data_IF_561698441708
#
_entry.id   IF_561698441708
#
_cell.length_a   1.000
_cell.length_b   1.000
_cell.length_c   1.000
_cell.angle_alpha   90.00
_cell.angle_beta   90.00
_cell.angle_gamma   90.00
#
_symmetry.space_group_name_H-M   'P 1'
#
loop_
_entity.id
_entity.type
_entity.pdbx_description
1 polymer ?
#
# COMPACT_ATOMS: atom_id res chain seq x y z
N UNK A 1 -16.00 -60.30 17.07
CA UNK A 1 -15.23 -58.41 17.51
C UNK A 1 -17.36 -57.85 17.73
N UNK A 2 -17.32 -57.49 18.65
CA UNK A 2 -18.62 -56.93 18.93
C UNK A 2 -19.16 -55.77 18.16
N UNK A 3 -19.86 -55.25 17.49
CA UNK A 3 -20.90 -54.79 16.59
C UNK A 3 -20.61 -53.02 17.59
N UNK A 4 -21.08 -54.01 18.93
CA UNK A 4 -21.09 -52.28 19.95
C UNK A 4 -19.63 -51.64 20.23
N UNK A 5 -18.33 -52.83 20.24
CA UNK A 5 -17.23 -51.98 20.48
C UNK A 5 -16.96 -51.08 19.39
N UNK A 6 -17.60 -52.03 18.63
CA UNK A 6 -17.12 -50.93 16.74
C UNK A 6 -17.80 -49.29 16.57
N UNK A 7 -18.96 -49.84 17.19
CA UNK A 7 -19.90 -48.42 16.93
C UNK A 7 -19.53 -47.03 17.92
N UNK A 8 -18.93 -47.80 19.13
CA UNK A 8 -18.21 -46.91 20.25
C UNK A 8 -17.26 -46.46 20.14
N UNK A 9 -16.39 -47.10 19.36
CA UNK A 9 -14.98 -46.46 18.41
C UNK A 9 -15.13 -45.75 17.42
N UNK A 10 -16.47 -45.66 16.59
CA UNK A 10 -16.62 -45.19 15.61
C UNK A 10 -17.15 -43.56 16.26
N UNK A 11 -17.86 -43.79 17.02
CA UNK A 11 -18.80 -42.59 17.69
C UNK A 11 -17.28 -41.80 18.55
N UNK A 12 -15.73 -42.40 19.11
CA UNK A 12 -15.23 -41.67 19.75
C UNK A 12 -14.57 -40.69 18.76
N UNK A 13 -13.90 -41.75 17.71
CA UNK A 13 -13.32 -41.09 16.74
C UNK A 13 -14.46 -39.95 15.93
N UNK A 14 -15.38 -39.91 16.21
CA UNK A 14 -16.28 -38.98 15.39
C UNK A 14 -16.67 -37.40 16.43
N UNK A 15 -16.76 -38.26 17.72
CA UNK A 15 -16.92 -36.66 18.71
C UNK A 15 -15.22 -36.16 19.03
N UNK A 16 -14.30 -37.19 18.79
CA UNK A 16 -13.01 -36.37 18.95
C UNK A 16 -12.52 -35.31 17.71
N UNK A 17 -12.54 -35.70 16.02
CA UNK A 17 -12.79 -35.13 15.65
C UNK A 17 -13.80 -34.06 14.82
N UNK A 18 -15.06 -34.19 15.63
CA UNK A 18 -15.77 -32.64 16.05
C UNK A 18 -15.27 -31.88 17.00
N UNK A 19 -14.23 -32.35 17.85
CA UNK A 19 -14.47 -31.55 19.04
C UNK A 19 -12.95 -30.59 18.59
N UNK A 20 -12.09 -31.53 17.69
CA UNK A 20 -10.73 -30.94 17.03
C UNK A 20 -11.67 -29.87 16.07
N UNK A 21 -11.98 -29.86 15.45
CA UNK A 21 -12.76 -29.00 14.53
C UNK A 21 -13.35 -28.08 15.25
N UNK A 22 -14.29 -28.20 16.13
CA UNK A 22 -14.52 -26.77 16.97
C UNK A 22 -13.81 -25.98 18.10
N UNK A 23 -12.49 -26.58 18.65
CA UNK A 23 -11.14 -26.38 19.16
C UNK A 23 -10.61 -25.62 18.09
N UNK A 24 -10.58 -26.11 16.98
CA UNK A 24 -9.88 -25.41 15.88
C UNK A 24 -10.41 -24.40 15.22
N UNK A 25 -12.01 -23.78 15.16
CA UNK A 25 -12.63 -23.11 14.53
C UNK A 25 -12.36 -21.78 15.65
N UNK A 26 -12.57 -22.09 16.80
CA UNK A 26 -12.54 -20.88 18.37
C UNK A 26 -11.40 -20.63 18.26
N UNK A 27 -9.91 -21.48 18.22
CA UNK A 27 -8.72 -20.69 18.14
C UNK A 27 -8.37 -19.88 16.68
N UNK A 28 -8.89 -20.07 15.33
CA UNK A 28 -9.01 -19.31 14.21
C UNK A 28 -9.35 -18.14 14.62
N UNK A 29 -10.64 -18.10 15.60
CA UNK A 29 -11.41 -16.89 15.55
C UNK A 29 -10.59 -15.80 16.72
N UNK A 30 -10.00 -16.49 17.52
CA UNK A 30 -9.28 -16.09 18.55
C UNK A 30 -8.02 -15.53 18.03
N UNK A 31 -6.93 -16.32 17.16
CA UNK A 31 -6.08 -15.52 16.54
C UNK A 31 -6.31 -14.98 15.60
N UNK A 32 -7.26 -14.44 14.84
CA UNK A 32 -7.45 -14.05 13.94
C UNK A 32 -7.92 -12.54 14.64
N UNK A 33 -8.75 -12.42 16.00
CA UNK A 33 -9.42 -11.31 16.37
C UNK A 33 -8.11 -10.51 17.79
N UNK A 34 -6.89 -11.63 17.65
CA UNK A 34 -5.76 -11.56 18.82
C UNK A 34 -4.89 -10.58 17.53
N UNK A 35 -4.58 -11.14 16.45
CA UNK A 35 -3.78 -10.45 15.68
C UNK A 35 -4.32 -9.04 14.74
N UNK A 36 -5.40 -9.02 14.70
CA UNK A 36 -6.27 -7.43 14.28
C UNK A 36 -6.03 -6.33 15.32
N UNK A 37 -5.79 -7.16 16.77
CA UNK A 37 -6.17 -6.32 17.89
C UNK A 37 -4.51 -5.40 17.76
N UNK A 38 -3.60 -6.49 17.58
CA UNK A 38 -2.61 -6.38 17.51
C UNK A 38 -1.49 -5.49 16.42
N UNK A 39 -1.95 -5.96 15.22
CA UNK A 39 -1.65 -5.22 14.04
C UNK A 39 -1.72 -3.72 13.61
N UNK A 40 -2.47 -3.50 14.05
CA UNK A 40 -3.27 -1.81 14.02
C UNK A 40 -2.75 -0.60 14.53
N UNK A 41 -2.40 0.40 13.79
CA UNK A 41 -2.47 1.97 14.15
C UNK A 41 -0.95 1.98 15.47
N UNK A 42 -1.31 2.60 16.57
CA UNK A 42 -0.55 2.70 17.29
C UNK A 42 0.14 1.45 18.42
N UNK A 43 -0.83 0.34 18.34
CA UNK A 43 -0.83 -0.82 18.53
C UNK A 43 0.47 -1.33 18.30
N UNK A 44 0.52 -1.31 17.26
CA UNK A 44 1.92 -1.99 16.21
C UNK A 44 2.88 -0.67 15.68
N UNK A 45 2.80 0.10 15.25
CA UNK A 45 3.14 1.28 14.54
C UNK A 45 4.05 2.47 15.69
N UNK A 46 3.17 2.27 16.67
CA UNK A 46 3.89 3.17 17.77
C UNK A 46 4.32 2.47 19.06
N UNK A 47 4.95 1.21 18.64
CA UNK A 47 5.93 0.18 19.40
C UNK A 47 7.27 0.53 19.13
N UNK A 48 8.19 0.12 20.32
CA UNK A 48 9.69 -0.22 19.89
C UNK A 48 9.58 -1.38 18.95
N UNK A 49 10.91 -1.16 17.98
CA UNK A 49 11.56 -2.25 17.23
C UNK A 49 11.30 -3.53 17.62
N UNK A 50 11.91 -3.80 18.76
CA UNK A 50 11.95 -5.40 19.75
C UNK A 50 10.86 -5.60 20.17
N UNK A 51 9.67 -4.89 20.04
CA UNK A 51 8.41 -5.56 20.24
C UNK A 51 7.81 -6.27 19.17
N UNK A 52 7.93 -5.41 18.19
CA UNK A 52 7.29 -5.45 17.05
C UNK A 52 7.71 -6.50 16.29
N UNK A 53 9.09 -6.63 16.50
CA UNK A 53 10.10 -7.73 16.19
C UNK A 53 9.27 -9.19 16.88
N UNK A 54 9.40 -9.53 18.23
CA UNK A 54 9.03 -10.05 18.98
C UNK A 54 7.40 -10.36 18.75
N UNK A 55 6.10 -9.89 18.40
CA UNK A 55 5.02 -9.75 17.85
C UNK A 55 5.21 -10.65 16.43
N UNK A 56 5.72 -10.21 15.18
CA UNK A 56 6.33 -10.67 14.54
C UNK A 56 6.76 -12.11 14.61
N UNK A 57 7.60 -12.31 15.55
CA UNK A 57 8.41 -14.34 15.76
C UNK A 57 6.54 -14.95 16.55
N UNK A 58 5.81 -14.28 17.25
CA UNK A 58 4.31 -14.93 17.85
C UNK A 58 3.52 -15.77 16.54
N UNK A 59 3.38 -14.62 15.61
CA UNK A 59 2.66 -15.01 14.26
C UNK A 59 3.38 -15.92 13.66
N UNK A 60 4.58 -16.15 13.29
CA UNK A 60 5.27 -17.05 12.67
C UNK A 60 4.94 -18.36 13.66
N UNK A 61 5.25 -18.00 14.54
CA UNK A 61 4.80 -19.23 15.72
C UNK A 61 3.44 -20.09 15.19
N UNK A 62 2.13 -19.10 15.21
CA UNK A 62 0.74 -19.48 14.81
C UNK A 62 0.75 -19.71 13.52
N UNK A 63 1.45 -19.27 12.51
CA UNK A 63 1.64 -19.27 11.17
C UNK A 63 1.71 -21.30 10.83
N UNK A 64 2.59 -21.61 11.90
CA UNK A 64 2.70 -23.52 11.79
C UNK A 64 1.58 -24.22 11.82
N UNK A 65 0.66 -23.77 12.89
CA UNK A 65 -0.42 -24.19 13.19
C UNK A 65 -1.28 -24.13 11.97
N UNK A 66 -1.06 -22.84 11.90
CA UNK A 66 -2.57 -22.50 10.52
C UNK A 66 -2.46 -23.46 8.84
N UNK A 67 -1.32 -23.28 9.12
CA UNK A 67 -0.80 -23.65 7.63
C UNK A 67 -1.49 -25.49 6.92
N UNK A 68 -1.49 -26.03 7.29
CA UNK A 68 -2.44 -27.15 6.79
C UNK A 68 -4.08 -26.59 6.34
N UNK A 69 -4.58 -25.93 7.39
CA UNK A 69 -5.69 -25.65 7.05
C UNK A 69 -5.85 -24.06 6.19
N UNK A 70 -5.07 -22.92 5.69
CA UNK A 70 -4.65 -22.28 4.74
C UNK A 70 -4.36 -22.82 3.46
N UNK A 71 -3.68 -23.70 3.34
CA UNK A 71 -3.53 -24.64 1.83
C UNK A 71 -4.84 -25.58 2.04
N UNK A 72 -5.57 -26.13 2.26
CA UNK A 72 -7.19 -26.44 1.86
C UNK A 72 -8.23 -25.37 1.64
N UNK A 73 -8.06 -24.69 2.50
CA UNK A 73 -8.58 -23.23 2.16
C UNK A 73 -8.62 -22.66 0.67
N UNK A 74 -7.38 -22.46 0.85
CA UNK A 74 -6.62 -21.61 -0.87
C UNK A 74 -6.83 -22.65 -2.12
N UNK A 75 -6.94 -23.65 -1.44
CA UNK A 75 -7.48 -25.14 -2.59
C UNK A 75 -8.81 -24.85 -2.84
N UNK A 76 -9.54 -24.58 -1.97
CA UNK A 76 -10.97 -24.85 -2.39
C UNK A 76 -11.50 -23.86 -2.83
N UNK A 77 -11.01 -22.61 -2.40
CA UNK A 77 -11.57 -21.31 -3.19
C UNK A 77 -11.01 -21.02 -4.37
N UNK A 78 -10.01 -21.64 -4.65
CA UNK A 78 -9.52 -21.98 -6.19
C UNK A 78 -10.45 -22.90 -7.12
N UNK A 79 -11.23 -23.63 -6.48
CA UNK A 79 -12.18 -24.38 -7.44
C UNK A 79 -13.32 -23.70 -7.69
N UNK A 80 -13.31 -22.18 -7.31
CA UNK A 80 -14.61 -21.11 -7.25
C UNK A 80 -14.06 -20.52 -8.97
N UNK A 81 -14.97 -20.51 -9.42
CA UNK A 81 -14.81 -19.89 -10.95
C UNK A 81 -14.25 -18.38 -11.21
N UNK A 82 -15.01 -17.77 -9.98
CA UNK A 82 -14.12 -16.31 -10.42
C UNK A 82 -13.54 -15.87 -9.04
N UNK A 83 -12.42 -15.22 -8.25
CA UNK A 83 -12.17 -14.71 -7.42
C UNK A 83 -12.15 -12.66 -7.67
N UNK A 84 -13.24 -12.17 -7.17
CA UNK A 84 -13.80 -10.84 -7.07
C UNK A 84 -12.68 -10.38 -5.90
N UNK A 85 -11.66 -9.52 -6.44
CA UNK A 85 -10.91 -8.89 -5.62
C UNK A 85 -11.61 -8.30 -4.68
N UNK A 86 -12.03 -8.33 -3.11
CA UNK A 86 -12.70 -7.81 -2.30
C UNK A 86 -12.37 -6.47 -2.18
N UNK A 87 -13.98 -5.80 -2.47
CA UNK A 87 -14.23 -4.23 -2.41
C UNK A 87 -15.27 -3.49 -1.65
N UNK A 88 -14.82 -2.38 -1.03
CA UNK A 88 -15.83 -1.84 -0.99
C UNK A 88 -16.09 -0.83 -1.74
N UNK A 89 -17.34 0.17 -1.65
CA UNK A 89 -17.93 0.80 -2.68
C UNK A 89 -18.20 2.39 -1.69
N UNK A 90 -17.39 3.81 -2.02
CA UNK A 90 -18.09 4.95 -1.25
C UNK A 90 -18.33 5.43 -2.16
N UNK A 91 -19.25 6.18 -2.74
CA UNK A 91 -19.81 7.08 -3.69
C UNK A 91 -19.05 7.13 -5.39
N UNK A 92 -19.60 5.80 -5.71
CA UNK A 92 -19.01 4.94 -6.75
C UNK A 92 -17.25 4.83 -6.93
N UNK A 93 -16.47 4.94 -5.87
CA UNK A 93 -15.01 4.72 -5.81
C UNK A 93 -14.71 3.59 -4.58
N UNK A 94 -13.85 2.53 -5.49
CA UNK A 94 -13.99 0.95 -4.75
C UNK A 94 -12.70 1.16 -3.70
N UNK A 95 -12.93 0.56 -2.91
CA UNK A 95 -11.04 0.52 -1.87
C UNK A 95 -11.10 -0.58 -1.74
N UNK A 96 -9.87 -1.17 -0.72
CA UNK A 96 -9.06 -2.57 -0.26
C UNK A 96 -10.29 -2.63 1.00
N UNK A 97 -11.48 -3.86 0.84
CA UNK A 97 -12.13 -4.13 2.09
C UNK A 97 -11.48 -4.86 3.23
N UNK A 98 -10.09 -5.35 3.14
CA UNK A 98 -9.37 -5.32 4.58
C UNK A 98 -8.49 -4.66 5.39
N UNK A 99 -8.43 -3.24 4.58
CA UNK A 99 -7.27 -2.13 4.97
C UNK A 99 -8.50 -0.95 4.83
N UNK A 100 -9.50 -0.83 4.49
CA UNK A 100 -10.54 0.52 4.14
C UNK A 100 -12.10 -0.16 4.99
N UNK A 101 -12.86 0.77 5.37
CA UNK A 101 -14.04 0.89 5.23
C UNK A 101 -15.23 2.01 4.98
N UNK A 102 -16.03 1.49 5.04
CA UNK A 102 -17.25 2.63 4.16
C UNK A 102 -16.95 4.16 5.05
N UNK A 103 -17.04 3.41 6.18
CA UNK A 103 -17.10 4.77 7.70
C UNK A 103 -15.29 5.57 7.44
N UNK A 104 -14.20 4.74 7.12
CA UNK A 104 -13.12 5.61 7.05
C UNK A 104 -12.75 6.12 5.92
N UNK A 105 -13.25 5.81 4.47
CA UNK A 105 -13.77 6.40 3.38
C UNK A 105 -14.35 7.80 3.34
N UNK A 106 -15.14 7.72 4.03
CA UNK A 106 -16.27 9.26 4.61
C UNK A 106 -15.85 9.89 5.26
N UNK A 107 -14.84 9.23 6.94
CA UNK A 107 -14.07 9.86 8.13
C UNK A 107 -12.80 10.55 6.64
N UNK A 108 -12.15 10.05 6.03
CA UNK A 108 -10.60 10.68 4.86
C UNK A 108 -11.35 11.56 4.11
N UNK A 109 -13.16 11.45 3.68
CA UNK A 109 -13.26 12.65 2.78
C UNK A 109 -13.94 13.68 3.09
N UNK A 110 -14.02 13.90 4.38
CA UNK A 110 -14.74 15.00 5.16
C UNK A 110 -13.67 15.46 6.39
N UNK A 111 -11.88 15.03 6.30
CA UNK A 111 -11.41 15.37 6.75
C UNK A 111 -10.81 16.77 6.49
N UNK A 112 -10.90 18.24 7.54
CA UNK A 112 -10.59 19.91 6.49
C UNK A 112 -8.75 19.53 6.50
N UNK A 113 -8.60 19.79 5.75
CA UNK A 113 -7.04 20.46 5.40
C UNK A 113 -6.52 21.29 6.29
N UNK A 114 -5.30 21.51 6.37
CA UNK A 114 -4.70 23.10 6.94
C UNK A 114 -3.47 23.10 6.11
N UNK A 115 -2.98 24.19 6.70
CA UNK A 115 -1.55 24.84 5.51
C UNK A 115 -0.58 24.33 5.96
N UNK A 116 -0.90 22.92 7.24
CA UNK A 116 0.63 22.34 8.03
C UNK A 116 0.54 20.87 7.07
N UNK A 117 -0.22 21.23 6.57
CA UNK A 117 -0.65 19.55 5.83
C UNK A 117 -0.07 19.06 4.25
N UNK A 118 0.58 18.11 4.45
CA UNK A 118 1.27 17.92 3.17
C UNK A 118 0.99 16.36 2.51
N UNK A 119 0.05 16.73 1.60
CA UNK A 119 -0.31 15.17 1.15
C UNK A 119 0.55 14.27 -0.06
N UNK A 120 0.63 13.38 0.31
CA UNK A 120 1.53 11.93 -0.72
C UNK A 120 0.32 11.39 -1.31
N UNK A 121 0.14 11.73 -2.21
CA UNK A 121 -1.13 11.07 -3.29
C UNK A 121 -0.16 10.48 -4.07
N UNK A 122 -0.88 8.73 -4.16
CA UNK A 122 -0.39 8.02 -5.79
C UNK A 122 -1.81 7.38 -5.79
N UNK A 123 -1.63 6.35 -6.85
CA UNK A 123 -2.37 5.27 -7.32
C UNK A 123 -1.74 4.19 -6.74
N UNK A 124 -2.26 3.37 -5.84
CA UNK A 124 -1.55 2.18 -5.81
C UNK A 124 -0.29 1.68 -5.71
N UNK A 125 1.09 1.42 -5.02
CA UNK A 125 1.96 0.97 -5.74
C UNK A 125 3.17 1.78 -6.67
N UNK A 126 2.46 3.44 -6.86
CA UNK A 126 3.02 4.39 -7.50
C UNK A 126 4.54 4.90 -6.68
N UNK A 127 5.40 4.40 -5.44
CA UNK A 127 6.31 4.78 -5.00
C UNK A 127 6.10 6.02 -3.56
N UNK A 128 4.89 5.79 -3.22
CA UNK A 128 4.02 6.00 -1.91
C UNK A 128 5.05 6.24 -0.86
N UNK A 129 5.71 5.32 -0.31
CA UNK A 129 6.53 4.84 0.73
C UNK A 129 7.69 6.06 0.47
N UNK A 130 8.52 6.34 -0.82
CA UNK A 130 9.23 6.46 -1.36
C UNK A 130 9.59 7.96 -1.18
N UNK A 131 8.17 8.73 -1.53
CA UNK A 131 7.52 10.01 -1.69
C UNK A 131 8.23 10.83 -0.50
N UNK A 132 7.51 9.74 0.44
CA UNK A 132 7.04 10.01 2.09
C UNK A 132 8.29 9.80 2.89
N UNK A 133 9.31 9.08 2.48
CA UNK A 133 10.68 9.48 3.16
C UNK A 133 11.77 10.08 2.58
N UNK A 134 10.87 10.77 1.43
CA UNK A 134 11.88 11.98 0.57
C UNK A 134 11.57 13.27 1.56
N UNK A 135 10.13 13.50 1.51
CA UNK A 135 9.34 14.57 2.33
C UNK A 135 9.82 14.54 3.77
N UNK A 136 9.77 13.26 4.47
CA UNK A 136 10.26 13.33 5.87
C UNK A 136 11.42 13.63 6.10
N UNK A 137 12.31 13.40 5.08
CA UNK A 137 14.21 13.50 4.96
C UNK A 137 14.27 15.16 4.98
N UNK A 138 13.43 15.69 3.69
CA UNK A 138 13.49 17.25 3.33
C UNK A 138 13.53 17.75 4.56
N UNK A 139 12.01 17.44 5.30
CA UNK A 139 11.49 18.00 6.53
C UNK A 139 12.71 18.33 7.99
N UNK A 140 13.23 17.69 8.17
CA UNK A 140 14.12 17.41 8.86
C UNK A 140 15.85 17.39 8.27
N UNK A 141 16.29 18.08 7.32
CA UNK A 141 17.41 18.45 7.01
C UNK A 141 18.40 17.14 6.80
N UNK A 142 17.91 16.28 6.19
CA UNK A 142 18.48 14.39 6.27
C UNK A 142 18.59 14.05 7.40
N UNK A 143 18.52 14.82 8.60
CA UNK A 143 18.85 14.42 9.89
C UNK A 143 17.76 13.26 10.55
N UNK A 144 15.98 13.09 9.77
CA UNK A 144 15.78 12.27 10.47
C UNK A 144 15.72 10.60 10.62
N UNK A 145 15.84 10.42 11.94
CA UNK A 145 16.11 8.96 11.81
C UNK A 145 14.75 8.24 12.81
N UNK A 146 14.78 7.07 12.16
CA UNK A 146 13.64 5.77 12.58
C UNK A 146 14.44 5.02 13.55
N UNK A 147 13.82 4.80 14.92
CA UNK A 147 14.44 4.38 16.25
C UNK A 147 13.64 4.70 17.21
N UNK A 148 13.67 4.01 18.59
CA UNK A 148 13.16 4.34 19.62
C UNK A 148 13.40 5.02 20.43
N UNK A 149 14.24 6.27 20.24
CA UNK A 149 14.17 7.65 21.01
C UNK A 149 14.16 9.00 19.95
N UNK A 150 13.49 8.40 18.68
CA UNK A 150 12.73 9.25 17.77
C UNK A 150 11.01 8.98 17.10
N UNK A 151 11.68 8.66 16.12
CA UNK A 151 9.95 8.14 15.23
C UNK A 151 10.19 6.61 15.11
N UNK A 152 9.09 6.17 15.64
CA UNK A 152 9.28 4.51 15.81
C UNK A 152 8.98 3.73 14.58
N UNK A 153 8.45 4.56 13.21
CA UNK A 153 8.28 4.10 12.35
C UNK A 153 7.63 4.69 11.05
N UNK A 154 7.67 5.22 9.88
CA UNK A 154 7.22 5.57 8.32
C UNK A 154 5.59 6.30 8.71
N UNK A 155 4.76 5.13 8.58
CA UNK A 155 3.71 5.07 8.87
C UNK A 155 2.87 5.55 10.17
N UNK A 156 4.24 5.88 11.82
CA UNK A 156 3.44 7.09 12.30
C UNK A 156 3.32 8.06 12.15
N UNK A 157 4.38 8.98 11.42
CA UNK A 157 5.07 10.06 10.91
C UNK A 157 3.76 10.59 9.49
N UNK A 158 3.53 9.46 8.94
CA UNK A 158 2.96 9.36 7.65
C UNK A 158 1.74 8.64 7.82
N UNK A 159 0.58 9.02 8.25
CA UNK A 159 -0.96 8.13 8.24
C UNK A 159 -1.44 7.82 7.15
N UNK A 160 -1.86 6.55 6.75
CA UNK A 160 -2.43 6.60 5.68
C UNK A 160 -4.35 6.93 5.86
N UNK A 161 -4.82 8.12 5.50
CA UNK A 161 -6.13 8.78 5.97
C UNK A 161 -7.30 8.20 5.88
N UNK A 162 -7.47 6.95 4.70
CA UNK A 162 -8.73 6.23 4.74
C UNK A 162 -8.13 4.69 4.94
N UNK A 163 -7.46 4.57 5.65
CA UNK A 163 -6.90 3.30 6.12
C UNK A 163 -7.26 2.95 7.56
N UNK A 164 -7.87 1.67 7.87
CA UNK A 164 -8.46 1.15 9.46
C UNK A 164 -7.31 0.64 9.80
N UNK A 165 -6.26 0.19 8.78
CA UNK A 165 -5.09 -0.32 10.01
C UNK A 165 -3.93 0.96 10.46
N UNK A 166 -4.39 1.97 9.78
CA UNK A 166 -2.72 3.12 10.19
C UNK A 166 -2.98 3.70 11.09
N UNK A 167 -2.14 4.77 11.48
CA UNK A 167 -2.27 5.75 12.73
C UNK A 167 -3.11 6.52 12.20
N UNK A 168 -4.13 6.90 13.50
CA UNK A 168 -4.89 7.69 13.08
C UNK A 168 -4.36 9.28 12.95
N UNK A 169 -4.96 9.73 12.44
CA UNK A 169 -4.18 10.89 11.74
C UNK A 169 -3.87 12.21 12.76
N UNK A 170 -5.12 12.01 13.93
CA UNK A 170 -4.88 13.06 15.02
C UNK A 170 -3.49 13.00 15.98
N UNK A 171 -3.23 12.00 15.98
CA UNK A 171 -1.39 11.28 16.48
C UNK A 171 -0.67 11.18 15.63
N UNK A 172 -0.66 12.09 14.12
CA UNK A 172 0.25 12.13 13.37
C UNK A 172 1.42 13.60 13.82
N UNK A 173 2.73 13.16 14.10
CA UNK A 173 3.39 14.51 14.29
C UNK A 173 3.64 15.51 13.92
N UNK A 174 4.04 16.45 14.15
CA UNK A 174 4.50 17.79 12.96
C UNK A 174 5.57 17.61 13.24
N UNK A 175 6.37 17.42 11.72
CA UNK A 175 7.92 17.28 11.67
C UNK A 175 8.89 18.99 11.29
N UNK A 176 9.44 18.71 11.63
CA UNK A 176 11.12 19.80 11.31
C UNK A 176 10.61 21.21 11.68
N UNK A 177 11.25 22.41 11.55
CA UNK A 177 11.31 23.65 11.53
C UNK A 177 9.67 24.41 11.36
N UNK A 178 9.69 23.84 10.09
CA UNK A 178 8.29 24.24 9.48
C UNK A 178 7.17 23.65 9.94
N UNK A 179 6.84 22.87 10.78
CA UNK A 179 5.63 22.08 11.57
C UNK A 179 4.63 21.43 10.72
N UNK A 180 5.32 20.62 10.09
CA UNK A 180 4.46 20.05 8.81
C UNK A 180 4.19 18.71 9.52
N UNK A 181 2.47 18.35 8.94
CA UNK A 181 2.18 17.23 8.85
C UNK A 181 2.00 16.12 7.56
N UNK A 182 2.65 14.87 7.48
CA UNK A 182 2.72 14.30 6.28
C UNK A 182 1.66 13.52 6.41
N UNK A 183 0.75 13.05 5.05
CA UNK A 183 -0.33 12.54 5.07
C UNK A 183 -0.50 11.55 3.43
N UNK A 184 -0.54 9.99 3.91
CA UNK A 184 -0.48 9.56 2.44
C UNK A 184 -2.14 9.19 2.81
N UNK A 185 -2.30 9.05 1.47
CA UNK A 185 -3.58 8.51 0.78
C UNK A 185 -3.61 8.17 -1.05
N UNK A 186 -4.40 7.35 -0.97
CA UNK A 186 -4.55 6.93 -2.67
C UNK A 186 -6.33 7.63 -2.99
N UNK A 187 -6.80 8.64 -2.81
CA UNK A 187 -7.85 8.97 -3.45
C UNK A 187 -7.91 10.07 -4.59
N UNK A 188 -8.67 9.70 -5.19
CA UNK A 188 -8.61 10.15 -6.73
C UNK A 188 -9.39 11.79 -5.99
N UNK A 189 -8.96 13.00 -6.71
CA UNK A 189 -9.13 14.39 -6.52
C UNK A 189 -10.70 14.55 -6.78
N UNK A 190 -11.66 13.89 -7.02
CA UNK A 190 -12.69 14.25 -6.50
C UNK A 190 -13.40 13.55 -5.21
N UNK A 191 -12.59 12.77 -4.70
CA UNK A 191 -12.80 12.40 -3.23
C UNK A 191 -12.39 12.79 -2.33
N UNK A 192 -10.31 13.05 -2.37
CA UNK A 192 -9.41 13.78 -1.88
C UNK A 192 -9.85 15.27 -1.18
N UNK A 193 -9.88 15.52 -0.13
CA UNK A 193 -9.79 16.69 0.58
C UNK A 193 -9.00 17.78 0.15
N UNK A 194 -9.53 18.83 -0.25
CA UNK A 194 -8.90 19.79 -0.94
C UNK A 194 -8.92 21.17 0.09
N UNK A 195 -7.75 21.85 0.18
CA UNK A 195 -7.57 22.96 0.48
C UNK A 195 -6.62 23.91 0.08
N UNK A 196 -6.69 25.22 -0.33
CA UNK A 196 -5.59 26.04 -0.94
C UNK A 196 -4.72 26.08 -0.32
N UNK A 197 -4.41 26.18 0.92
CA UNK A 197 -3.26 26.49 1.78
C UNK A 197 -2.31 25.10 2.00
N UNK A 198 -3.02 23.98 2.12
CA UNK A 198 -2.49 22.41 2.19
C UNK A 198 -1.64 22.49 0.80
N UNK A 199 -0.27 21.01 0.79
CA UNK A 199 0.27 20.99 -0.30
C UNK A 199 -0.03 19.84 -0.72
N UNK A 200 -0.44 19.14 -2.07
CA UNK A 200 -0.54 18.01 -2.76
C UNK A 200 0.95 17.07 -3.64
N UNK A 201 1.35 16.45 -3.40
CA UNK A 201 2.63 15.86 -4.13
C UNK A 201 2.08 14.82 -4.79
N UNK A 202 1.98 14.49 -5.77
CA UNK A 202 1.44 13.34 -6.81
C UNK A 202 1.88 12.62 -7.64
N UNK A 203 2.53 11.33 -7.76
CA UNK A 203 3.01 10.43 -7.96
C UNK A 203 2.49 9.80 -8.83
N UNK A 204 2.91 9.49 -10.40
CA UNK A 204 2.52 8.55 -11.37
C UNK A 204 3.31 7.83 -11.24
N UNK A 205 3.40 6.38 -12.07
CA UNK A 205 4.27 5.56 -12.52
C UNK A 205 3.93 4.67 -14.11
N UNK A 206 4.52 4.36 -14.39
CA UNK A 206 4.06 3.78 -15.55
C UNK A 206 3.10 2.22 -15.17
N UNK A 207 2.15 1.94 -16.30
CA UNK A 207 0.56 1.14 -15.50
C UNK A 207 1.14 -0.22 -15.60
N UNK A 208 2.54 -0.82 -16.20
CA UNK A 208 2.46 -1.90 -16.55
C UNK A 208 3.22 -1.90 -15.31
N UNK A 209 4.13 -1.49 -15.10
CA UNK A 209 5.48 -1.49 -13.40
C UNK A 209 4.34 -1.29 -11.99
N UNK A 210 3.03 -0.36 -12.75
CA UNK A 210 2.07 -0.26 -11.29
C UNK A 210 1.27 -1.80 -11.00
N UNK A 211 0.83 -2.58 -12.31
CA UNK A 211 0.48 -3.44 -12.55
C UNK A 211 1.35 -4.60 -11.90
N UNK A 212 2.86 -4.83 -12.55
CA UNK A 212 3.72 -5.60 -11.42
C UNK A 212 3.96 -5.92 -9.74
N UNK A 213 3.89 -4.62 -9.31
CA UNK A 213 4.02 -4.27 -8.13
C UNK A 213 2.94 -4.36 -7.28
N UNK A 214 1.15 -4.71 -7.80
CA UNK A 214 0.27 -4.89 -6.85
C UNK A 214 0.54 -6.60 -7.19
N UNK A 215 0.72 -7.26 -8.56
CA UNK A 215 0.86 -8.68 -8.24
C UNK A 215 1.94 -9.44 -6.79
N UNK A 216 3.08 -8.71 -6.83
CA UNK A 216 3.81 -8.77 -5.68
C UNK A 216 3.39 -8.42 -4.49
N UNK A 217 2.72 -7.21 -4.36
CA UNK A 217 2.10 -6.58 -3.31
C UNK A 217 0.70 -8.08 -3.09
N UNK A 218 0.17 -8.78 -3.70
CA UNK A 218 -1.33 -9.40 -3.46
C UNK A 218 0.10 -10.86 -3.11
N UNK A 219 0.45 -11.20 -3.84
CA UNK A 219 1.68 -12.25 -3.09
C UNK A 219 1.93 -12.72 -1.82
N UNK A 220 2.67 -10.94 -1.96
CA UNK A 220 3.02 -10.88 -0.40
C UNK A 220 1.90 -10.72 0.90
N UNK A 221 1.19 -10.12 0.67
CA UNK A 221 0.04 -9.95 1.32
C UNK A 221 -1.37 -11.60 1.28
N UNK A 222 -1.51 -11.77 0.17
CA UNK A 222 -2.74 -12.69 0.37
C UNK A 222 -2.30 -14.13 0.02
N UNK A 223 -0.89 -14.17 0.00
CA UNK A 223 0.16 -15.69 -0.06
C UNK A 223 -0.91 -16.94 -1.10
N UNK A 224 -1.24 -17.60 -0.46
CA UNK A 224 -1.80 -18.70 -1.06
C UNK A 224 -3.17 -18.49 -1.66
N UNK A 225 -3.80 -17.12 -0.81
CA UNK A 225 -5.05 -16.47 -1.83
C UNK A 225 -5.37 -15.99 -2.80
N UNK A 226 -4.04 -15.88 -3.23
CA UNK A 226 -3.92 -14.36 -4.23
C UNK A 226 -4.41 -15.25 -5.40
N UNK A 227 -5.51 -14.37 -6.31
CA UNK A 227 -6.20 -13.92 -7.21
C UNK A 227 -4.92 -14.58 -8.48
N UNK A 228 -5.32 -15.32 -9.84
CA UNK A 228 -4.50 -15.51 -10.67
C UNK A 228 -4.14 -14.21 -11.03
N UNK A 229 -2.74 -14.08 -11.47
CA UNK A 229 -2.33 -12.40 -12.20
C UNK A 229 -3.65 -12.09 -13.49
N UNK A 230 -4.05 -13.08 -14.21
CA UNK A 230 -4.84 -12.70 -15.65
C UNK A 230 -5.98 -12.39 -14.54
N UNK A 231 -6.58 -12.56 -13.57
CA UNK A 231 -7.73 -11.71 -12.60
C UNK A 231 -7.90 -10.63 -12.22
N UNK A 232 -6.14 -10.22 -11.50
CA UNK A 232 -5.87 -9.57 -10.97
C UNK A 232 -5.74 -8.03 -12.39
N UNK A 233 -5.36 -8.84 -13.77
CA UNK A 233 -5.30 -8.05 -14.89
C UNK A 233 -6.68 -7.49 -15.33
N UNK A 234 -7.73 -8.72 -15.15
CA UNK A 234 -9.28 -8.11 -15.49
C UNK A 234 -9.49 -6.44 -14.62
N UNK A 235 -9.49 -7.12 -13.29
CA UNK A 235 -9.27 -6.24 -11.93
C UNK A 235 -8.29 -4.98 -12.34
N UNK A 236 -7.65 -5.12 -12.44
CA UNK A 236 -6.58 -3.88 -13.19
C UNK A 236 -7.08 -2.50 -14.48
N UNK A 237 -7.59 -3.65 -14.91
CA UNK A 237 -8.54 -2.96 -16.36
C UNK A 237 -9.76 -2.55 -16.41
N UNK A 238 -10.23 -2.65 -15.02
CA UNK A 238 -11.92 -2.17 -14.83
C UNK A 238 -12.37 -1.05 -14.06
N UNK A 239 -13.93 -0.38 -13.46
CA UNK A 239 -14.27 0.87 -13.51
C UNK A 239 -14.07 -0.29 -11.39
N UNK A 240 -13.78 -1.04 -11.58
CA UNK A 240 -13.82 -2.10 -10.30
C UNK A 240 -12.33 -1.61 -9.83
N UNK A 241 -11.27 -0.88 -9.85
CA UNK A 241 -9.81 -0.53 -9.59
C UNK A 241 -9.87 0.04 -8.83
N UNK A 242 -9.31 -0.23 -7.54
CA UNK A 242 -8.98 0.58 -6.15
C UNK A 242 -8.34 1.88 -6.30
N UNK A 243 -9.48 3.08 -6.01
CA UNK A 243 -9.73 4.57 -6.26
C UNK A 243 -9.55 4.69 -7.54
N UNK A 244 -10.21 3.97 -8.48
CA UNK A 244 -10.80 4.61 -10.03
C UNK A 244 -9.82 3.59 -10.62
N UNK A 245 -9.59 3.56 -12.18
CA UNK A 245 -8.80 2.92 -13.21
C UNK A 245 -7.99 3.81 -13.04
N UNK A 246 -6.81 3.26 -13.20
CA UNK A 246 -5.46 4.10 -13.46
C UNK A 246 -5.65 5.35 -14.20
N UNK A 247 -6.25 4.73 -15.96
CA UNK A 247 -6.45 6.38 -16.41
C UNK A 247 -7.49 7.53 -16.00
N UNK A 248 -7.98 7.07 -15.09
CA UNK A 248 -9.07 8.37 -14.45
C UNK A 248 -8.58 8.77 -13.32
N UNK A 249 -7.84 8.23 -12.59
CA UNK A 249 -6.77 8.67 -11.47
C UNK A 249 -5.72 9.10 -11.89
N UNK A 250 -4.94 9.08 -12.75
CA UNK A 250 -4.08 9.95 -12.99
C UNK A 250 -4.38 11.22 -13.98
N UNK A 251 -5.28 10.73 -14.68
CA UNK A 251 -6.33 12.47 -15.34
C UNK A 251 -6.44 13.46 -14.81
N UNK A 252 -7.35 13.01 -13.46
CA UNK A 252 -7.91 13.56 -12.45
C UNK A 252 -7.50 14.40 -11.92
N UNK A 253 -6.05 13.96 -11.56
CA UNK A 253 -4.93 14.62 -10.56
C UNK A 253 -4.00 15.82 -11.59
N UNK A 254 -3.18 15.19 -12.79
CA UNK A 254 -2.79 15.63 -13.61
C UNK A 254 -3.67 17.36 -14.11
N UNK A 255 -5.08 17.14 -14.40
CA UNK A 255 -5.92 18.42 -14.94
C UNK A 255 -5.91 19.30 -13.74
N UNK A 256 -6.45 18.84 -12.27
CA UNK A 256 -6.02 19.40 -11.15
C UNK A 256 -4.70 20.56 -11.17
N UNK A 257 -3.54 19.53 -11.04
CA UNK A 257 -1.92 20.44 -10.83
C UNK A 257 -1.80 21.03 -12.15
N UNK A 258 -2.63 20.98 -13.40
CA UNK A 258 -2.95 22.36 -13.81
C UNK A 258 -3.29 23.56 -13.97
N UNK A 259 -4.29 23.43 -12.80
CA UNK A 259 -5.31 24.60 -12.47
C UNK A 259 -5.03 25.19 -10.77
N UNK A 260 -4.41 24.15 -10.53
CA UNK A 260 -3.95 24.65 -8.91
C UNK A 260 -2.19 24.03 -8.72
N UNK A 261 -1.62 25.54 -7.88
CA UNK A 261 -0.56 25.90 -7.95
C UNK A 261 0.45 25.03 -6.45
N UNK A 262 -0.70 24.41 -5.53
CA UNK A 262 -0.59 23.69 -4.28
C UNK A 262 -0.55 22.00 -5.10
N UNK A 263 -0.25 22.00 -5.72
CA UNK A 263 -0.59 20.37 -6.61
C UNK A 263 0.88 20.38 -7.36
N UNK A 264 2.03 19.52 -6.34
CA UNK A 264 3.41 19.12 -7.14
C UNK A 264 2.61 17.51 -7.91
N UNK A 265 2.87 17.50 -9.67
CA UNK A 265 2.71 15.80 -9.83
C UNK A 265 4.13 15.98 -10.85
N UNK A 266 4.47 14.46 -10.24
CA UNK A 266 6.02 13.74 -10.43
C UNK A 266 5.52 12.72 -11.10
N UNK A 267 6.58 11.90 -11.90
CA UNK A 267 6.48 10.32 -12.05
C UNK A 267 7.57 10.11 -11.95
N UNK A 268 7.61 8.33 -10.96
CA UNK A 268 8.21 7.35 -10.39
C UNK A 268 9.46 7.38 -11.45
N UNK A 269 9.57 7.36 -12.63
CA UNK A 269 10.50 7.50 -13.71
C UNK A 269 11.49 8.20 -13.84
N UNK A 270 10.68 9.92 -13.35
CA UNK A 270 11.87 10.54 -13.05
C UNK A 270 12.55 10.92 -11.64
N UNK A 271 11.92 10.38 -10.98
CA UNK A 271 12.69 10.06 -9.22
C UNK A 271 13.77 9.17 -9.72
N UNK A 272 14.02 8.36 -10.64
CA UNK A 272 14.59 7.48 -10.04
C UNK A 272 15.71 7.56 -11.28
N UNK A 273 15.52 8.29 -12.39
CA UNK A 273 16.41 8.97 -13.23
C UNK A 273 17.55 9.80 -12.64
N UNK A 274 16.90 11.21 -11.92
CA UNK A 274 17.43 12.11 -11.45
C UNK A 274 16.84 12.11 -10.07
N UNK A 275 17.36 11.37 -9.20
CA UNK A 275 17.13 11.90 -7.53
C UNK A 275 16.87 13.21 -6.73
N UNK A 276 18.55 13.39 -6.98
CA UNK A 276 18.60 15.18 -6.77
C UNK A 276 17.89 15.79 -7.18
N UNK A 277 17.44 15.74 -8.56
CA UNK A 277 16.69 17.19 -8.96
C UNK A 277 15.21 17.05 -8.48
N UNK A 278 14.44 15.92 -8.26
CA UNK A 278 13.70 15.52 -7.83
C UNK A 278 13.52 15.94 -5.90
N UNK A 279 14.70 15.68 -5.63
CA UNK A 279 14.39 16.18 -4.20
C UNK A 279 14.58 18.07 -3.53
N UNK A 280 15.20 18.79 -5.12
CA UNK A 280 15.20 19.85 -5.04
C UNK A 280 14.23 20.47 -5.38
N UNK A 281 13.20 20.05 -6.55
CA UNK A 281 12.13 20.34 -6.94
C UNK A 281 11.23 20.08 -5.93
N UNK A 282 11.15 18.80 -4.91
CA UNK A 282 9.95 18.55 -3.48
C UNK A 282 10.61 19.69 -2.93
N UNK A 283 11.66 19.88 -2.65
CA UNK A 283 11.89 21.21 -1.74
C UNK A 283 11.78 22.40 -1.68
N UNK A 284 11.90 22.86 -2.92
CA UNK A 284 11.10 24.19 -3.94
C UNK A 284 9.73 24.28 -3.34
N UNK A 285 9.04 23.59 -3.40
CA UNK A 285 7.59 23.06 -3.31
C UNK A 285 7.09 23.55 -1.76
N UNK A 286 7.82 22.95 -1.50
CA UNK A 286 7.77 22.98 0.37
C UNK A 286 8.30 24.06 0.84
N UNK A 287 8.68 25.29 0.10
CA UNK A 287 9.53 26.06 0.68
C UNK A 287 10.37 25.87 1.81
N UNK A 288 11.44 24.94 1.88
CA UNK A 288 12.23 24.10 2.39
C UNK A 288 13.89 24.72 1.40
N UNK A 289 14.80 25.52 2.31
CA UNK A 289 15.92 25.86 1.40
C UNK A 289 17.30 24.52 2.53
N UNK A 290 17.94 23.72 1.10
CA UNK A 290 18.76 22.69 1.64
C UNK A 290 19.89 23.03 0.78
N UNK A 291 21.29 22.95 1.82
CA UNK A 291 22.12 23.19 1.09
C UNK A 291 22.85 22.27 1.00
N UNK A 292 24.18 21.57 0.38
CA UNK A 292 24.47 20.54 -0.59
C UNK A 292 24.57 19.47 0.67
N UNK A 293 24.77 19.95 1.85
CA UNK A 293 24.78 18.67 2.51
C UNK A 293 23.96 17.91 2.73
N UNK A 294 22.58 18.80 2.85
CA UNK A 294 21.49 18.13 3.37
C UNK A 294 21.08 17.09 2.39
N UNK A 295 21.25 18.03 0.83
CA UNK A 295 20.73 16.95 0.07
C UNK A 295 21.96 15.84 -0.23
N UNK A 296 22.92 15.25 -0.04
CA UNK A 296 23.11 14.37 0.39
C UNK A 296 22.87 13.81 1.15
N UNK A 297 22.68 13.80 2.61
CA UNK A 297 22.19 12.82 3.30
C UNK A 297 20.69 12.74 3.35
N UNK A 298 20.12 13.27 2.08
CA UNK A 298 18.60 12.85 1.76
C UNK A 298 19.04 12.14 0.60
N UNK A 299 19.45 11.56 -0.15
CA UNK A 299 19.52 10.90 -1.15
C UNK A 299 20.10 9.52 -0.19
N UNK A 300 21.08 9.60 0.19
CA UNK A 300 21.52 8.46 1.11
C UNK A 300 20.38 7.69 1.83
N UNK A 301 19.25 8.50 2.43
CA UNK A 301 18.61 7.89 3.42
C UNK A 301 16.93 7.63 2.85
N UNK A 302 16.99 8.12 1.56
CA UNK A 302 16.35 7.99 0.62
C UNK A 302 16.59 6.93 -0.69
N UNK A 303 17.50 6.52 -0.01
CA UNK A 303 18.21 5.53 -1.35
C UNK A 303 17.51 3.85 -1.27
N UNK A 304 17.16 3.26 -2.42
CA UNK A 304 17.16 2.09 -2.44
C UNK A 304 17.35 0.57 -1.08
N UNK A 305 18.75 0.65 -1.38
CA UNK A 305 19.66 0.10 -0.68
C UNK A 305 18.75 0.89 0.79
N UNK A 306 19.08 2.18 1.53
CA UNK A 306 19.35 2.20 2.68
C UNK A 306 17.73 1.93 3.26
N UNK A 307 16.79 2.02 2.32
CA UNK A 307 15.22 1.84 2.83
C UNK A 307 15.16 0.18 2.72
N UNK A 308 15.76 0.00 2.24
CA UNK A 308 15.68 -2.12 1.96
C UNK A 308 16.78 -2.58 3.24
N UNK A 309 18.15 -2.28 3.75
CA UNK A 309 18.13 -2.49 4.75
C UNK A 309 17.69 -2.03 5.99
N UNK A 310 16.47 -1.36 5.87
CA UNK A 310 15.84 -0.89 7.09
C UNK A 310 14.31 -0.93 6.98
N UNK A 311 14.05 -1.96 6.37
CA UNK A 311 12.98 -2.44 6.13
C UNK A 311 11.84 -1.92 6.76
N UNK A 312 12.20 -2.85 7.96
CA UNK A 312 11.14 -2.54 9.10
C UNK A 312 10.53 -1.15 9.77
N UNK A 313 11.31 0.08 9.17
CA UNK A 313 10.44 0.99 9.50
C UNK A 313 9.79 1.79 8.14
N UNK A 314 9.79 1.08 7.81
CA UNK A 314 8.98 1.20 6.37
C UNK A 314 8.22 0.44 5.85
N UNK A 315 7.89 -0.76 6.52
CA UNK A 315 6.55 -1.72 6.23
C UNK A 315 5.44 -1.06 6.17
N UNK A 316 4.42 -0.46 5.12
CA UNK A 316 3.46 -0.22 5.61
C UNK A 316 2.15 -1.46 5.36
N UNK A 317 2.55 -2.42 5.46
CA UNK A 317 1.48 -3.36 5.70
C UNK A 317 1.90 -3.74 7.16
N UNK A 318 0.25 -3.94 7.89
CA UNK A 318 0.59 -4.93 8.95
C UNK A 318 1.31 -6.21 9.19
N UNK A 319 1.65 -6.60 9.87
CA UNK A 319 2.16 -7.97 10.05
C UNK A 319 1.06 -9.27 9.56
N UNK A 320 0.94 -9.69 8.89
CA UNK A 320 -0.10 -11.62 9.09
C UNK A 320 0.82 -12.43 8.96
N UNK A 321 0.15 -13.33 8.95
CA UNK A 321 0.72 -14.98 8.62
C UNK A 321 1.66 -14.77 7.30
N UNK A 322 0.92 -14.07 6.42
CA UNK A 322 1.64 -14.53 4.89
C UNK A 322 3.21 -13.08 5.05
N UNK A 323 2.47 -11.68 5.49
CA UNK A 323 3.83 -10.61 5.37
C UNK A 323 4.68 -11.00 6.06
N UNK A 324 4.57 -11.56 7.19
CA UNK A 324 6.01 -11.95 8.22
C UNK A 324 7.03 -13.17 7.76
N UNK A 325 6.67 -13.95 6.41
CA UNK A 325 7.29 -14.51 5.69
C UNK A 325 8.10 -14.23 4.31
N UNK A 326 8.10 -12.87 4.22
CA UNK A 326 7.92 -11.85 2.99
C UNK A 326 9.00 -11.00 3.19
N UNK A 327 9.67 -9.92 2.47
CA UNK A 327 10.41 -8.77 2.11
C UNK A 327 9.51 -7.48 1.40
N UNK A 328 9.33 -6.87 1.87
CA UNK A 328 8.39 -5.54 1.62
C UNK A 328 8.94 -5.05 0.29
N UNK A 329 10.49 -4.40 0.30
CA UNK A 329 11.54 -4.31 -0.96
C UNK A 329 11.79 -5.14 -2.11
N UNK A 330 11.28 -5.75 -2.80
CA UNK A 330 11.43 -6.40 -3.75
C UNK A 330 12.91 -6.38 -4.77
N UNK A 331 12.29 -5.19 -5.98
CA UNK A 331 13.07 -4.65 -6.82
C UNK A 331 12.84 -2.62 -6.55
N UNK A 332 13.60 -2.31 -6.79
CA UNK A 332 13.39 -1.05 -7.30
C UNK A 332 13.73 -0.79 -8.55
N UNK A 333 13.99 -2.08 -9.89
CA UNK A 333 14.21 -2.20 -10.95
C UNK A 333 12.78 -0.72 -11.67
N UNK A 334 13.69 -0.03 -13.35
CA UNK A 334 12.24 0.42 -14.16
C UNK A 334 11.81 -0.68 -14.84
N UNK A 335 12.72 -1.79 -15.38
CA UNK A 335 12.33 -2.76 -15.95
C UNK A 335 11.14 -3.76 -15.84
N UNK A 336 11.06 -3.82 -14.43
CA UNK A 336 9.70 -4.47 -13.69
C UNK A 336 8.43 -4.89 -14.45
N UNK A 337 8.50 -4.27 -15.65
CA UNK A 337 7.34 -4.47 -16.58
C UNK A 337 7.74 -5.78 -17.74
N UNK A 338 9.01 -5.76 -17.72
CA UNK A 338 9.74 -7.29 -18.86
C UNK A 338 8.96 -8.39 -18.08
N UNK A 339 9.00 -8.37 -16.63
CA UNK A 339 8.22 -9.53 -16.26
C UNK A 339 6.77 -9.62 -16.27
N UNK A 340 6.32 -9.01 -17.57
CA UNK A 340 4.45 -9.37 -16.99
C UNK A 340 4.15 -9.96 -18.92
N UNK A 341 3.66 -10.76 -18.90
CA UNK A 341 3.44 -11.36 -20.22
C UNK A 341 2.95 -10.47 -20.97
N UNK A 342 3.40 -10.20 -22.62
CA UNK A 342 3.14 -9.55 -23.61
C UNK A 342 1.29 -9.37 -24.09
N UNK A 343 0.75 -10.35 -23.77
CA UNK A 343 -0.88 -10.46 -23.80
C UNK A 343 -1.37 -9.35 -22.60
N UNK A 344 -0.64 -9.77 -21.59
CA UNK A 344 -1.50 -8.68 -19.94
C UNK A 344 -1.20 -7.20 -20.46
N UNK A 345 0.39 -7.16 -20.92
CA UNK A 345 0.81 -5.80 -21.02
C UNK A 345 0.38 -5.53 -21.85
N UNK A 346 -0.40 -5.61 -23.42
CA UNK A 346 -0.92 -5.32 -24.20
C UNK A 346 -2.43 -4.74 -23.94
N UNK A 347 -2.72 -5.73 -23.64
CA UNK A 347 -4.05 -5.28 -22.20
C UNK A 347 -4.06 -3.80 -21.65
N UNK A 348 -3.36 -3.91 -20.75
CA UNK A 348 -3.34 -3.45 -19.62
C UNK A 348 -2.91 -1.84 -21.15
N UNK A 349 -2.35 -1.79 -21.42
CA UNK A 349 -1.41 -0.34 -22.39
C UNK A 349 -3.10 0.04 -23.48
N UNK A 350 -3.78 -1.27 -23.94
CA UNK A 350 -4.99 -0.54 -24.46
C UNK A 350 -5.80 0.08 -23.87
N UNK A 351 -6.34 -1.02 -22.84
CA UNK A 351 -6.88 0.04 -21.46
C UNK A 351 -6.47 1.61 -21.12
N UNK A 352 -5.44 1.63 -21.17
CA UNK A 352 -5.03 2.90 -20.39
C UNK A 352 -5.17 3.90 -21.99
N UNK A 353 -4.63 3.28 -23.02
CA UNK A 353 -4.82 4.55 -24.46
C UNK A 353 -6.71 4.74 -24.53
N UNK A 354 -7.07 3.67 -24.31
CA UNK A 354 -8.67 4.02 -24.43
C UNK A 354 -9.20 5.13 -23.16
N UNK A 355 -8.80 4.84 -22.08
CA UNK A 355 -9.01 5.65 -21.15
C UNK A 355 -8.79 7.21 -20.77
N UNK A 356 -7.06 7.32 -21.60
CA UNK A 356 -6.48 8.89 -22.18
C UNK A 356 -6.86 9.29 -22.93
N UNK A 357 -7.84 8.80 -24.04
CA UNK A 357 -8.03 9.29 -25.32
C UNK A 357 -8.43 10.72 -25.35
N UNK A 358 -9.36 11.30 -24.75
CA UNK A 358 -9.43 13.04 -24.38
C UNK A 358 -9.17 14.05 -23.42
N UNK A 359 -7.67 13.11 -22.36
CA UNK A 359 -7.57 13.36 -21.26
C UNK A 359 -6.63 14.53 -22.15
N UNK A 360 -6.17 15.33 -20.98
CA UNK A 360 -4.78 16.35 -20.84
C UNK A 360 -3.78 15.99 -20.54
N UNK A 361 -3.58 14.64 -20.41
CA UNK A 361 -2.85 14.21 -19.68
C UNK A 361 -1.59 13.76 -21.09
N UNK A 362 -0.37 14.13 -21.14
CA UNK A 362 0.33 14.08 -22.41
C UNK A 362 1.06 12.93 -22.23
N UNK A 363 0.57 11.48 -23.00
CA UNK A 363 0.51 10.05 -22.56
C UNK A 363 2.12 9.92 -23.44
N UNK A 364 1.78 11.11 -25.09
CA UNK A 364 3.03 10.74 -25.46
C UNK A 364 4.61 10.84 -25.39
N UNK A 365 4.35 12.01 -24.06
CA UNK A 365 5.84 12.77 -23.73
C UNK A 365 6.22 11.34 -22.44
N UNK A 366 5.84 11.37 -21.58
CA UNK A 366 5.81 10.25 -20.69
C UNK A 366 5.79 8.68 -20.38
N UNK A 367 4.53 8.40 -21.28
CA UNK A 367 4.77 6.85 -21.42
C UNK A 367 4.22 6.65 -23.21
N UNK A 368 5.30 6.66 -24.19
CA UNK A 368 4.97 6.49 -25.32
C UNK A 368 4.79 5.27 -26.04
N UNK A 369 4.59 4.27 -25.16
CA UNK A 369 4.07 2.80 -25.48
C UNK A 369 2.63 2.59 -25.45
N UNK A 370 2.37 4.08 -24.41
CA UNK A 370 0.99 3.52 -24.31
C UNK A 370 -0.07 4.45 -25.78
N UNK A 371 0.65 5.13 -26.37
CA UNK A 371 0.12 6.01 -27.38
C UNK A 371 0.31 4.97 -28.23
N UNK A 372 1.72 4.10 -28.32
CA UNK A 372 1.76 3.56 -30.00
C UNK A 372 1.44 2.02 -30.10
N UNK A 373 0.85 1.84 -28.92
CA UNK A 373 0.16 0.33 -28.68
C UNK A 373 -0.73 0.25 -30.22
N UNK A 374 -0.62 -1.07 -30.84
CA UNK A 374 -1.71 -1.11 -32.06
C UNK A 374 -2.51 -2.25 -31.55
#
# INVERSE_FOLDING_TARGET
MDVIIFLKFIIYVFITLFSLLILGSLYFKWYFSWELGNRRGMNYYGKPLATRRAFKRKIKTHAIFLKPIIFIEAKLRRLKKSQNIASIEYNGIYGPSYSCSLESFQKASEYQPTEKDIFVVTQMRCGTTWMQQIIYQILTRGNGEFNDNSHLHLYAISPWIEALDSVPIEHAPLIGSSSKRIIKTHMPTILCPYEENAKYIYVARHPVSCFRSIVDYFHLTAGPFTPPDSEIADWFCSNRMWWLPWPEHISGWWKSAQSKQNILFLHFEEIKNDTNNIIQRVAEFLGEDLDSEDIQKIIYKSSFQYMKSNEEYFEMVPPNLFTVAGSYFRSGKIDSNKDVSEETRKKILNFCKQGLYNSSYPVEKFYPDIARVN
#
